data_IF_691773119426
#
_entry.id   IF_691773119426
#
_cell.length_a   1.000
_cell.length_b   1.000
_cell.length_c   1.000
_cell.angle_alpha   90.00
_cell.angle_beta   90.00
_cell.angle_gamma   90.00
#
_symmetry.space_group_name_H-M   'P 1'
#
loop_
_entity.id
_entity.type
_entity.pdbx_description
1 polymer ?
#
# COMPACT_ATOMS: atom_id res chain seq x y z
N UNK A 1 -7.03 3.01 -30.48
CA UNK A 1 -8.50 3.61 -30.37
C UNK A 1 -7.99 3.57 -28.44
N UNK A 2 -7.66 5.13 -28.12
CA UNK A 2 -7.54 5.81 -26.87
C UNK A 2 -8.28 4.88 -25.42
N UNK A 3 -7.69 4.21 -24.48
CA UNK A 3 -8.71 3.91 -23.41
C UNK A 3 -8.23 5.40 -22.34
N UNK A 4 -8.95 6.20 -22.60
CA UNK A 4 -9.52 7.10 -21.58
C UNK A 4 -9.21 6.69 -20.07
N UNK A 5 -8.41 6.30 -19.37
CA UNK A 5 -8.47 6.01 -18.21
C UNK A 5 -8.28 6.93 -17.48
N UNK A 6 -9.07 7.00 -16.74
CA UNK A 6 -9.86 7.92 -15.84
C UNK A 6 -9.70 7.72 -14.33
N UNK A 7 -8.97 7.32 -13.79
CA UNK A 7 -8.55 7.27 -12.14
C UNK A 7 -7.18 7.24 -12.08
N UNK A 8 -6.20 8.29 -11.64
CA UNK A 8 -5.03 8.40 -11.76
C UNK A 8 -4.75 7.96 -10.30
N UNK A 9 -3.95 6.99 -9.76
CA UNK A 9 -3.03 6.87 -8.61
C UNK A 9 -1.77 7.31 -8.25
N UNK A 10 -1.55 7.46 -6.79
CA UNK A 10 -0.39 7.61 -6.48
C UNK A 10 0.06 6.79 -4.96
N UNK A 11 1.10 6.15 -5.47
CA UNK A 11 1.30 5.24 -4.28
C UNK A 11 2.68 6.13 -3.73
N UNK A 12 2.86 6.25 -2.45
CA UNK A 12 3.90 7.04 -1.35
C UNK A 12 4.05 5.53 -0.48
N UNK A 13 5.12 5.57 -0.09
CA UNK A 13 5.86 4.02 0.63
C UNK A 13 5.77 2.70 -0.02
N UNK A 14 6.24 2.92 -1.74
CA UNK A 14 5.72 2.63 -2.70
C UNK A 14 6.14 0.57 -2.55
N UNK A 15 7.18 0.53 -1.94
CA UNK A 15 7.74 -0.39 -1.87
C UNK A 15 8.11 -0.71 -3.53
N UNK A 16 8.23 -2.31 -3.45
CA UNK A 16 8.30 -3.27 -4.73
C UNK A 16 6.56 -3.23 -5.45
N UNK A 17 5.70 -2.17 -4.60
CA UNK A 17 4.92 -2.37 -6.26
C UNK A 17 3.75 -3.14 -5.74
N UNK A 18 3.71 -3.71 -4.76
CA UNK A 18 2.18 -4.76 -4.63
C UNK A 18 0.95 -4.22 -4.53
N UNK A 19 0.75 -2.90 -3.80
CA UNK A 19 -0.45 -2.29 -2.99
C UNK A 19 -1.01 -1.73 -5.00
N UNK A 20 0.04 -1.08 -5.57
CA UNK A 20 0.11 -0.44 -7.05
C UNK A 20 -0.52 -1.46 -7.99
N UNK A 21 0.07 -3.03 -7.89
CA UNK A 21 -0.42 -3.42 -8.92
C UNK A 21 -1.64 -4.24 -8.73
N UNK A 22 -2.22 -4.39 -7.27
CA UNK A 22 -3.61 -4.33 -6.73
C UNK A 22 -4.38 -3.78 -7.77
N UNK A 23 -4.10 -2.24 -7.53
CA UNK A 23 -4.88 -0.80 -7.77
C UNK A 23 -5.00 -1.01 -9.33
N UNK A 24 -4.21 -1.35 -10.43
CA UNK A 24 -3.99 -1.38 -11.95
C UNK A 24 -4.57 -2.78 -12.56
N UNK A 25 -4.45 -3.50 -11.65
CA UNK A 25 -5.81 -5.04 -11.82
C UNK A 25 -7.32 -4.60 -11.55
N UNK A 26 -7.34 -3.55 -10.66
CA UNK A 26 -8.75 -2.61 -10.43
C UNK A 26 -9.03 -1.56 -11.47
N UNK A 27 -8.04 -1.73 -12.65
CA UNK A 27 -8.27 -0.10 -13.63
C UNK A 27 -7.79 0.99 -13.09
N UNK A 28 -6.95 1.19 -12.14
CA UNK A 28 -5.97 2.79 -11.76
C UNK A 28 -4.69 2.50 -12.19
N UNK A 29 -4.65 3.93 -12.88
CA UNK A 29 -3.26 4.11 -13.46
C UNK A 29 -2.43 4.45 -12.09
N UNK A 30 -1.14 3.80 -11.98
CA UNK A 30 -0.51 4.80 -10.93
C UNK A 30 0.52 5.45 -11.91
N UNK A 31 0.63 6.90 -11.87
CA UNK A 31 0.87 7.58 -12.28
C UNK A 31 2.52 8.11 -11.37
N UNK A 32 2.54 7.67 -10.72
CA UNK A 32 3.67 8.00 -9.54
C UNK A 32 3.95 7.47 -8.22
N UNK A 33 5.17 6.83 -8.00
CA UNK A 33 5.24 6.13 -6.88
C UNK A 33 6.52 6.62 -6.26
N UNK A 34 6.82 6.52 -5.01
CA UNK A 34 8.20 7.22 -4.08
C UNK A 34 7.96 6.03 -2.95
N UNK A 35 9.19 5.67 -3.07
CA UNK A 35 9.96 5.30 -1.83
C UNK A 35 11.23 5.40 -1.29
N UNK A 36 12.07 5.13 -0.33
CA UNK A 36 13.52 5.85 -0.09
C UNK A 36 14.51 4.15 -0.20
N UNK A 37 13.78 3.38 -0.40
CA UNK A 37 14.44 1.70 -1.13
C UNK A 37 14.62 1.99 -2.47
N UNK A 38 16.23 2.22 -2.74
CA UNK A 38 16.46 2.31 -3.88
C UNK A 38 16.45 0.82 -4.89
N UNK A 39 16.55 -0.29 -3.82
CA UNK A 39 15.97 -1.70 -4.85
C UNK A 39 14.64 -1.88 -4.79
N UNK A 40 14.04 -1.53 -4.02
CA UNK A 40 12.48 -1.05 -3.96
C UNK A 40 11.91 -0.77 -5.23
N UNK A 41 12.59 0.78 -5.14
CA UNK A 41 12.30 1.68 -6.56
C UNK A 41 12.43 0.59 -7.97
N UNK A 42 13.68 0.12 -8.17
CA UNK A 42 14.47 -0.54 -9.28
C UNK A 42 13.40 -2.01 -9.63
N UNK A 43 12.62 -2.27 -8.66
CA UNK A 43 11.60 -3.81 -8.54
C UNK A 43 10.31 -3.38 -9.05
N UNK A 44 9.74 -1.81 -8.76
CA UNK A 44 8.90 -0.98 -9.14
C UNK A 44 8.82 -0.94 -9.96
N UNK A 45 9.92 -0.38 -10.58
CA UNK A 45 10.14 0.36 -11.88
C UNK A 45 9.58 -0.74 -13.15
N UNK A 46 10.40 -1.98 -12.84
CA UNK A 46 10.77 -3.08 -13.62
C UNK A 46 9.17 -3.72 -14.24
N UNK A 47 8.41 -3.61 -12.75
CA UNK A 47 7.20 -4.23 -12.48
C UNK A 47 6.02 -2.95 -13.55
N UNK A 48 6.42 -1.87 -13.23
CA UNK A 48 5.25 -0.58 -13.51
C UNK A 48 6.20 0.29 -14.36
N UNK A 49 6.43 -0.16 -15.52
CA UNK A 49 7.11 0.85 -16.10
C UNK A 49 6.55 2.09 -16.78
N UNK A 50 4.92 2.42 -16.99
CA UNK A 50 4.32 3.74 -17.13
C UNK A 50 4.32 4.63 -15.96
N UNK A 51 4.55 4.04 -14.69
CA UNK A 51 4.65 4.86 -13.52
C UNK A 51 6.27 5.68 -13.56
N UNK A 52 6.14 7.29 -12.99
CA UNK A 52 7.17 7.91 -12.56
C UNK A 52 7.61 7.74 -11.37
N UNK A 53 8.45 7.23 -10.90
CA UNK A 53 9.50 7.08 -9.62
C UNK A 53 10.35 7.97 -9.14
N UNK A 54 10.27 7.57 -7.54
CA UNK A 54 10.90 9.06 -6.77
C UNK A 54 11.90 8.11 -6.16
N UNK A 55 13.00 7.75 -6.51
CA UNK A 55 13.80 7.51 -4.53
C UNK A 55 13.94 8.33 -4.14
N UNK A 56 13.69 8.98 -3.20
CA UNK A 56 14.14 9.79 -1.63
C UNK A 56 13.15 9.39 -0.66
N UNK A 57 13.45 10.36 0.45
CA UNK A 57 12.59 10.25 1.62
C UNK A 57 11.44 11.24 1.60
N UNK A 58 10.38 10.70 1.70
CA UNK A 58 9.31 11.59 1.43
C UNK A 58 9.48 13.24 2.05
N UNK A 59 10.12 13.28 3.13
CA UNK A 59 10.67 14.18 3.92
C UNK A 59 10.84 15.47 2.60
N UNK A 60 11.05 15.18 1.96
CA UNK A 60 12.53 16.18 1.41
C UNK A 60 11.41 16.18 -0.19
N UNK A 61 10.23 15.69 -0.28
CA UNK A 61 9.02 15.80 -1.50
C UNK A 61 8.25 17.27 -1.20
N UNK A 62 8.45 18.13 -1.94
CA UNK A 62 7.34 19.14 -2.16
C UNK A 62 6.25 18.55 -2.55
N UNK A 63 4.72 17.91 -2.31
CA UNK A 63 3.83 17.84 -3.23
C UNK A 63 3.08 18.81 -3.77
N UNK A 64 3.22 19.84 -3.45
CA UNK A 64 2.93 20.98 -4.70
C UNK A 64 3.88 21.11 -6.06
N UNK A 65 4.51 20.27 -6.32
CA UNK A 65 4.84 20.09 -7.47
C UNK A 65 4.44 19.42 -8.44
N UNK A 66 3.45 18.20 -7.93
CA UNK A 66 2.62 17.23 -8.53
C UNK A 66 1.10 17.46 -8.69
N UNK A 67 1.23 18.66 -9.61
CA UNK A 67 -0.59 19.03 -9.33
C UNK A 67 -0.82 18.15 -10.38
N UNK A 68 -1.83 17.39 -10.04
CA UNK A 68 -2.85 16.66 -10.91
C UNK A 68 -4.05 16.06 -10.42
N UNK A 69 -5.26 15.78 -10.62
CA UNK A 69 -6.38 15.42 -10.36
C UNK A 69 -6.30 13.84 -9.89
N UNK A 70 -5.88 13.65 -9.04
CA UNK A 70 -5.53 12.05 -8.62
C UNK A 70 -6.83 11.80 -8.18
N UNK A 71 -7.19 10.47 -8.31
CA UNK A 71 -8.46 9.84 -8.23
C UNK A 71 -8.51 9.36 -6.48
N UNK A 72 -6.93 8.67 -6.58
CA UNK A 72 -6.22 7.77 -5.13
C UNK A 72 -4.66 8.38 -4.84
N UNK A 73 -4.88 7.93 -3.43
CA UNK A 73 -3.65 8.21 -2.60
C UNK A 73 -3.18 7.15 -2.03
N UNK A 74 -2.45 6.28 -2.67
CA UNK A 74 -2.16 5.17 -1.35
C UNK A 74 -1.02 5.22 -0.60
N UNK A 75 -0.95 4.28 0.34
CA UNK A 75 0.33 4.47 1.45
C UNK A 75 0.45 3.52 2.28
N UNK A 76 1.35 2.72 2.94
CA UNK A 76 1.80 1.64 4.21
C UNK A 76 2.43 2.14 4.99
N UNK A 77 3.08 3.86 5.14
CA UNK A 77 3.88 3.95 6.72
C UNK A 77 4.54 3.36 7.48
N UNK A 78 5.80 3.09 7.48
CA UNK A 78 6.34 2.25 8.31
C UNK A 78 6.05 3.09 9.79
N UNK A 79 5.60 1.34 10.87
CA UNK A 79 5.15 1.80 12.07
C UNK A 79 6.35 2.44 12.98
N UNK A 80 7.76 2.37 12.60
CA UNK A 80 9.19 2.44 13.01
C UNK A 80 9.10 3.37 13.62
N UNK A 81 8.91 4.14 14.70
CA UNK A 81 9.03 5.52 14.96
C UNK A 81 8.66 5.96 16.85
N UNK A 82 7.48 5.00 17.42
CA UNK A 82 6.91 5.59 17.87
C UNK A 82 6.64 4.71 19.70
N UNK A 83 8.31 3.61 19.36
CA UNK A 83 8.17 2.89 20.34
C UNK A 83 8.47 3.93 22.05
N UNK A 84 7.87 4.09 23.01
CA UNK A 84 7.43 4.05 24.28
C UNK A 84 8.38 4.35 24.66
N UNK A 85 9.84 4.37 24.17
CA UNK A 85 10.98 4.49 24.95
C UNK A 85 11.07 6.30 24.99
N UNK A 86 11.03 7.11 24.04
CA UNK A 86 11.53 8.58 24.68
C UNK A 86 10.31 9.97 24.78
N UNK A 87 9.20 8.87 25.79
CA UNK A 87 8.49 10.45 26.85
C UNK A 87 9.80 11.49 27.33
N UNK A 88 10.17 11.52 27.69
CA UNK A 88 11.66 12.43 28.19
C UNK A 88 12.08 13.56 27.01
N UNK A 89 11.73 13.28 25.75
CA UNK A 89 12.45 14.46 24.86
C UNK A 89 11.25 14.86 24.35
N UNK A 90 10.66 15.52 24.39
CA UNK A 90 8.89 16.14 23.77
C UNK A 90 9.59 17.75 23.87
N UNK A 91 10.65 17.88 22.32
CA UNK A 91 10.39 18.73 21.60
C UNK A 91 9.52 18.76 20.77
N UNK A 92 8.70 19.79 20.39
CA UNK A 92 7.58 19.57 19.59
C UNK A 92 8.28 19.88 17.94
N UNK A 93 9.14 19.91 17.85
CA UNK A 93 9.84 19.81 16.59
C UNK A 93 10.08 18.48 15.61
N UNK A 94 10.41 17.33 17.10
CA UNK A 94 10.45 16.17 16.46
C UNK A 94 9.01 14.54 16.53
N UNK A 95 8.23 15.64 16.98
CA UNK A 95 6.96 14.57 16.92
C UNK A 95 5.67 14.64 15.31
N UNK A 96 6.47 15.98 14.67
CA UNK A 96 6.01 16.04 13.41
C UNK A 96 7.21 15.41 12.25
N UNK A 97 8.30 14.64 12.59
CA UNK A 97 8.88 13.97 11.86
C UNK A 97 8.55 12.80 11.63
N UNK A 98 7.46 12.03 12.29
CA UNK A 98 6.74 10.76 11.83
C UNK A 98 6.25 10.12 10.77
N UNK A 99 6.88 9.16 9.81
CA UNK A 99 5.81 9.04 8.70
C UNK A 99 4.86 8.83 8.44
N UNK A 100 3.92 9.00 9.18
CA UNK A 100 2.63 8.96 9.36
C UNK A 100 1.89 10.69 9.22
N UNK A 101 2.74 11.54 9.75
CA UNK A 101 2.28 12.94 9.21
C UNK A 101 2.93 13.54 7.93
N UNK A 102 3.79 12.74 7.64
CA UNK A 102 4.12 12.77 6.19
C UNK A 102 3.06 12.29 5.24
N UNK A 103 2.10 11.12 5.73
CA UNK A 103 1.20 10.35 5.04
C UNK A 103 -0.08 11.48 4.94
N UNK A 104 -0.52 12.09 6.25
CA UNK A 104 -0.93 13.14 6.38
C UNK A 104 -1.11 14.40 5.49
N UNK A 105 0.39 14.93 5.21
CA UNK A 105 0.89 16.10 4.68
C UNK A 105 0.31 16.00 2.84
N UNK A 106 0.86 14.58 2.81
CA UNK A 106 0.28 14.07 1.11
C UNK A 106 -0.81 14.55 0.99
N UNK A 107 -2.39 13.92 1.42
CA UNK A 107 -3.22 14.01 1.47
C UNK A 107 -3.92 15.31 1.52
N UNK A 108 -3.12 16.29 2.34
CA UNK A 108 -3.62 17.45 2.26
C UNK A 108 -2.97 17.97 1.08
N UNK A 109 -2.10 18.14 0.83
CA UNK A 109 -0.94 18.67 -0.23
C UNK A 109 -1.79 18.30 -1.49
N UNK A 110 -1.56 16.87 -1.98
CA UNK A 110 -2.01 16.22 -3.19
C UNK A 110 -3.99 16.30 -2.93
N UNK A 111 -4.39 16.19 -2.16
CA UNK A 111 -6.02 16.69 -2.03
C UNK A 111 -6.85 15.61 -3.02
N UNK A 112 -6.40 14.49 -2.93
CA UNK A 112 -6.88 13.28 -4.06
C UNK A 112 -8.15 13.06 -3.74
N UNK A 113 -8.99 12.26 -4.54
CA UNK A 113 -10.74 12.08 -4.33
C UNK A 113 -10.85 10.81 -3.30
N UNK A 114 -9.88 9.83 -2.75
CA UNK A 114 -10.04 8.75 -2.30
C UNK A 114 -8.52 8.73 -2.00
N UNK A 115 -8.21 8.05 -0.69
CA UNK A 115 -6.94 7.57 -0.04
C UNK A 115 -7.04 6.32 0.57
N UNK A 116 -6.37 5.49 0.57
CA UNK A 116 -5.96 4.32 1.23
C UNK A 116 -4.87 4.55 2.11
N UNK A 117 -4.96 4.41 3.39
CA UNK A 117 -4.06 4.11 4.22
C UNK A 117 -3.60 2.63 4.62
N UNK A 118 -2.51 1.96 4.53
CA UNK A 118 -2.01 0.40 5.14
C UNK A 118 -1.44 0.65 6.56
N UNK A 119 -1.59 -0.44 7.30
CA UNK A 119 -0.80 -0.90 8.15
C UNK A 119 -0.90 -1.70 8.78
N UNK A 120 0.41 -2.96 9.74
CA UNK A 120 -0.01 -3.75 10.66
C UNK A 120 -1.27 -3.54 11.29
N UNK A 121 -1.75 -5.16 11.73
CA UNK A 121 -2.81 -4.74 12.81
C UNK A 121 -2.75 -3.92 14.14
N UNK A 122 -1.30 -4.16 14.70
CA UNK A 122 -1.32 -3.61 15.81
C UNK A 122 -1.17 -2.23 15.88
N UNK A 123 -1.33 -1.39 14.84
CA UNK A 123 -1.69 -0.38 14.84
C UNK A 123 -2.96 0.15 15.53
N UNK A 124 -3.68 -0.45 16.07
CA UNK A 124 -5.34 -0.73 16.55
C UNK A 124 -4.86 -0.16 17.82
N UNK A 125 -4.12 -1.01 18.41
CA UNK A 125 -3.42 -1.31 19.81
C UNK A 125 -2.18 0.02 20.01
N UNK A 126 -2.02 0.96 19.37
CA UNK A 126 -0.60 1.76 19.27
C UNK A 126 -0.95 2.97 20.33
N UNK A 127 -0.20 3.51 21.07
CA UNK A 127 -0.62 4.38 21.96
C UNK A 127 -1.82 4.64 22.47
N UNK A 128 -2.77 2.83 22.59
CA UNK A 128 -3.67 3.12 23.09
C UNK A 128 -4.73 3.93 22.18
N UNK A 129 -4.70 3.79 20.85
CA UNK A 129 -5.28 4.08 19.50
C UNK A 129 -5.11 5.66 19.07
N UNK A 130 -3.91 6.09 19.97
CA UNK A 130 -3.60 7.99 19.84
C UNK A 130 -3.24 8.33 18.19
N UNK A 131 -2.78 7.09 17.51
CA UNK A 131 -2.44 7.18 16.15
C UNK A 131 -3.87 7.68 15.00
N UNK A 132 -4.19 6.56 15.63
CA UNK A 132 -6.03 6.16 14.49
C UNK A 132 -6.49 7.44 14.53
N UNK A 133 -6.73 7.40 16.15
CA UNK A 133 -7.76 8.62 16.67
C UNK A 133 -7.11 10.28 15.73
N UNK A 134 -5.56 10.59 15.85
CA UNK A 134 -5.25 11.80 15.25
C UNK A 134 -5.23 11.57 13.80
N UNK A 135 -5.21 10.61 12.95
CA UNK A 135 -5.94 10.29 11.45
C UNK A 135 -7.19 10.49 10.94
N UNK A 136 -8.07 9.72 11.85
CA UNK A 136 -9.26 10.28 11.69
C UNK A 136 -9.57 11.60 12.05
N UNK A 137 -9.47 12.66 13.05
CA UNK A 137 -9.26 13.81 13.26
C UNK A 137 -8.37 14.86 11.80
N UNK A 138 -7.35 14.31 11.52
CA UNK A 138 -6.85 15.06 10.62
C UNK A 138 -7.84 14.70 9.26
N UNK A 139 -8.35 13.68 8.88
CA UNK A 139 -8.62 13.43 7.52
C UNK A 139 -10.56 14.05 7.59
N UNK A 140 -11.13 13.98 8.56
CA UNK A 140 -12.36 14.88 8.69
C UNK A 140 -12.09 16.46 8.66
N UNK A 141 -11.11 16.50 8.93
CA UNK A 141 -10.77 18.26 9.28
C UNK A 141 -10.31 18.44 7.78
N UNK A 142 -9.71 17.39 6.98
CA UNK A 142 -9.55 18.04 5.61
C UNK A 142 -10.79 17.47 4.60
N UNK A 143 -12.36 17.22 5.19
CA UNK A 143 -13.40 16.85 4.47
C UNK A 143 -13.40 15.23 4.41
N UNK A 144 -12.36 14.08 4.83
CA UNK A 144 -12.80 13.16 4.03
C UNK A 144 -13.44 12.53 5.54
N UNK A 145 -14.69 11.44 4.71
CA UNK A 145 -15.21 10.26 5.25
C UNK A 145 -14.37 9.70 5.42
N UNK A 146 -14.30 8.48 6.48
CA UNK A 146 -13.29 7.26 6.85
C UNK A 146 -14.10 5.70 7.00
N UNK A 147 -13.74 4.65 6.35
CA UNK A 147 -14.36 3.80 7.18
C UNK A 147 -12.93 2.27 7.27
N UNK A 148 -12.64 1.50 8.14
CA UNK A 148 -11.52 1.14 9.23
C UNK A 148 -11.89 -0.26 8.57
N UNK A 149 -11.12 -1.15 8.87
CA UNK A 149 -10.90 -2.41 9.23
C UNK A 149 -9.76 -3.05 8.81
N UNK A 150 -9.42 -4.44 9.83
CA UNK A 150 -8.69 -5.36 9.56
C UNK A 150 -8.94 -6.44 8.80
N UNK A 151 -8.36 -6.98 7.60
CA UNK A 151 -8.51 -7.77 6.84
C UNK A 151 -7.40 -8.53 7.04
N UNK A 152 -7.88 -9.76 6.48
CA UNK A 152 -6.75 -11.09 6.44
C UNK A 152 -6.76 -11.70 5.43
N UNK A 153 -5.33 -11.69 4.75
CA UNK A 153 -4.93 -11.83 3.48
C UNK A 153 -5.73 -13.72 2.70
N UNK A 154 -5.99 -14.57 3.65
CA UNK A 154 -6.71 -15.52 3.47
C UNK A 154 -7.44 -15.75 2.96
N UNK A 155 -8.44 -14.51 3.67
CA UNK A 155 -9.90 -14.41 3.40
C UNK A 155 -10.05 -13.58 1.65
N UNK A 156 -9.19 -13.62 1.43
CA UNK A 156 -9.18 -13.05 0.06
C UNK A 156 -8.29 -13.66 -0.82
N UNK A 157 -7.49 -15.24 -0.97
CA UNK A 157 -6.98 -15.89 -1.97
C UNK A 157 -5.82 -15.77 -2.04
N UNK A 158 -5.09 -15.56 -0.75
CA UNK A 158 -3.82 -15.65 -0.38
C UNK A 158 -3.77 -17.02 0.21
N UNK A 159 -2.49 -17.65 0.20
CA UNK A 159 -2.31 -19.07 0.81
C UNK A 159 -1.79 -18.37 2.13
N UNK A 160 -1.97 -17.40 2.76
CA UNK A 160 -0.84 -16.71 4.05
C UNK A 160 -2.30 -16.09 5.02
N UNK A 161 -1.95 -16.63 6.14
CA UNK A 161 -2.88 -15.92 7.32
C UNK A 161 -2.11 -14.48 7.60
N UNK A 162 -2.08 -13.27 6.85
CA UNK A 162 -1.36 -12.23 7.01
C UNK A 162 -2.69 -10.98 7.60
N UNK A 163 -2.76 -10.37 8.35
CA UNK A 163 -3.95 -9.70 8.80
C UNK A 163 -3.25 -7.83 9.04
N UNK A 164 -3.89 -7.15 8.37
CA UNK A 164 -3.52 -5.97 7.99
C UNK A 164 -4.61 -4.71 8.35
N UNK A 165 -4.49 -3.60 8.65
CA UNK A 165 -5.53 -2.79 8.84
C UNK A 165 -5.56 -2.28 7.88
N UNK A 166 -6.64 -1.60 7.24
CA UNK A 166 -6.82 -0.26 6.25
C UNK A 166 -7.98 0.32 6.56
N UNK A 167 -7.33 2.12 6.06
CA UNK A 167 -8.00 2.85 6.74
C UNK A 167 -8.52 3.91 5.00
N UNK A 168 -9.42 3.47 4.43
CA UNK A 168 -10.47 3.91 3.31
C UNK A 168 -11.04 5.45 3.40
N UNK A 169 -10.77 6.51 3.05
CA UNK A 169 -11.41 7.72 2.93
C UNK A 169 -11.77 8.14 1.38
N UNK A 170 -12.91 9.10 1.45
CA UNK A 170 -13.32 9.84 0.53
C UNK A 170 -13.93 10.93 1.03
N UNK A 171 -13.50 12.10 -0.06
CA UNK A 171 -14.27 13.76 0.33
C UNK A 171 -15.11 13.15 -0.99
N UNK A 172 -15.95 12.39 -1.44
CA UNK A 172 -17.13 12.74 -2.31
C UNK A 172 -18.62 12.32 -1.86
N UNK A 173 -18.27 11.74 -0.53
CA UNK A 173 -19.52 11.41 -0.04
C UNK A 173 -20.06 9.93 -0.51
N UNK A 174 -19.05 9.45 -0.65
CA UNK A 174 -19.56 7.74 -0.83
C UNK A 174 -19.41 7.07 -0.28
N UNK A 175 -20.64 6.30 0.27
CA UNK A 175 -20.47 5.18 1.70
C UNK A 175 -19.92 4.28 1.07
N UNK A 176 -18.68 4.24 1.48
CA UNK A 176 -17.87 3.00 0.74
C UNK A 176 -18.04 2.01 1.77
N UNK A 177 -18.02 0.58 1.40
CA UNK A 177 -18.02 -0.82 1.70
C UNK A 177 -16.27 -1.58 1.57
N UNK A 178 -15.95 -2.12 2.75
CA UNK A 178 -15.16 -3.36 2.25
C UNK A 178 -15.55 -4.45 1.71
N UNK A 179 -14.48 -4.80 0.91
CA UNK A 179 -14.80 -6.64 -0.34
C UNK A 179 -15.31 -7.21 0.46
N UNK A 180 -16.32 -7.76 0.21
CA UNK A 180 -16.45 -9.56 0.48
C UNK A 180 -15.40 -9.97 0.71
N UNK A 181 -15.19 -11.35 1.12
CA UNK A 181 -14.37 -12.36 1.26
C UNK A 181 -14.63 -13.61 0.08
N UNK A 182 -13.68 -13.61 -0.29
CA UNK A 182 -14.03 -15.20 -1.08
C UNK A 182 -14.26 -16.35 -0.58
N UNK A 183 -14.93 -16.86 -0.97
CA UNK A 183 -15.31 -18.34 -0.82
C UNK A 183 -14.34 -19.41 -0.98
N UNK A 184 -13.52 -18.84 -2.22
CA UNK A 184 -12.40 -20.21 -2.38
C UNK A 184 -11.05 -19.86 -1.54
N UNK A 185 -10.74 -20.96 -0.55
CA UNK A 185 -9.35 -20.69 -0.04
C UNK A 185 -8.28 -21.61 -0.91
N UNK A 186 -7.17 -20.47 -0.87
CA UNK A 186 -6.20 -21.13 -1.57
C UNK A 186 -5.21 -21.79 -0.51
N UNK A 187 -4.63 -23.14 -0.62
CA UNK A 187 -3.48 -24.01 -0.18
C UNK A 187 -2.36 -23.35 -0.20
N UNK A 188 -1.13 -23.62 0.08
CA UNK A 188 0.70 -23.28 0.07
C UNK A 188 0.46 -24.37 -0.69
N UNK A 189 0.11 -25.61 -1.34
CA UNK A 189 0.12 -26.60 -2.48
C UNK A 189 -0.43 -25.83 -4.28
N UNK A 190 -1.27 -25.39 -3.57
CA UNK A 190 -1.97 -24.60 -4.92
C UNK A 190 -1.37 -23.65 -5.31
N UNK A 191 -0.69 -22.92 -4.60
CA UNK A 191 0.24 -21.71 -4.82
C UNK A 191 1.97 -21.53 -5.16
N UNK A 192 2.64 -23.06 -4.91
CA UNK A 192 3.96 -23.34 -5.23
C UNK A 192 4.39 -24.41 -5.28
N UNK A 193 3.41 -25.53 -5.30
CA UNK A 193 3.67 -27.10 -5.75
C UNK A 193 4.08 -27.30 -7.54
N UNK A 194 3.78 -26.25 -8.33
CA UNK A 194 4.82 -26.65 -9.61
C UNK A 194 6.35 -25.63 -9.88
N UNK A 195 6.44 -25.07 -8.58
CA UNK A 195 7.46 -25.03 -8.84
C UNK A 195 8.69 -25.90 -8.39
N UNK A 196 9.98 -25.79 -9.30
CA UNK A 196 11.36 -26.51 -9.31
C UNK A 196 11.92 -26.98 -7.85
N UNK A 197 12.43 -27.98 -7.37
CA UNK A 197 13.11 -28.51 -6.46
C UNK A 197 14.12 -27.45 -6.18
N UNK A 198 14.65 -27.16 -5.10
CA UNK A 198 15.87 -26.50 -4.72
C UNK A 198 17.18 -26.74 -3.74
N UNK A 199 18.22 -27.44 -3.98
CA UNK A 199 18.94 -27.51 -2.50
C UNK A 199 19.10 -26.49 -1.63
N UNK A 200 19.30 -26.43 -0.27
CA UNK A 200 19.56 -25.46 0.87
C UNK A 200 20.96 -24.83 -0.37
N UNK A 201 20.51 -23.43 0.13
CA UNK A 201 21.68 -22.66 -0.75
C UNK A 201 22.01 -22.37 -1.53
N UNK A 202 21.19 -22.62 -2.60
CA UNK A 202 21.25 -22.65 -4.21
C UNK A 202 21.14 -21.29 -4.58
N UNK A 203 21.90 -20.80 -5.46
CA UNK A 203 21.88 -19.51 -6.45
C UNK A 203 21.52 -19.72 -7.71
N UNK A 204 20.42 -20.15 -8.28
CA UNK A 204 19.67 -19.95 -9.42
C UNK A 204 18.97 -19.47 -9.58
N UNK A 205 19.29 -18.39 -10.65
CA UNK A 205 17.88 -17.15 -10.69
C UNK A 205 16.97 -17.70 -11.28
N UNK A 206 17.38 -18.49 -12.72
CA UNK A 206 16.61 -19.30 -13.56
C UNK A 206 16.17 -20.66 -13.39
N UNK A 207 14.66 -21.12 -13.41
CA UNK A 207 14.46 -22.85 -13.77
C UNK A 207 13.19 -22.90 -14.35
N UNK A 208 13.11 -23.78 -15.13
CA UNK A 208 11.64 -23.98 -15.58
C UNK A 208 11.06 -24.28 -14.55
N UNK A 209 9.55 -24.20 -14.61
CA UNK A 209 8.17 -24.72 -14.02
C UNK A 209 8.43 -25.82 -14.14
N UNK A 210 7.96 -26.92 -12.96
CA UNK A 210 7.62 -28.77 -13.08
C UNK A 210 6.39 -28.99 -13.54
N UNK A 211 5.19 -28.27 -13.86
CA UNK A 211 4.34 -28.59 -14.19
C UNK A 211 4.15 -27.48 -15.28
N UNK A 212 3.63 -28.05 -16.49
CA UNK A 212 3.28 -26.85 -17.99
C UNK A 212 2.34 -26.90 -17.84
N UNK A 213 1.83 -24.89 -18.21
CA UNK A 213 0.54 -24.54 -18.11
C UNK A 213 -0.13 -25.12 -19.22
N UNK A 214 0.47 -25.58 -20.06
CA UNK A 214 -0.36 -26.34 -21.25
C UNK A 214 -1.43 -27.11 -20.46
N UNK A 215 -1.50 -27.93 -19.46
CA UNK A 215 -2.25 -29.15 -19.00
C UNK A 215 -2.89 -28.66 -18.07
N UNK A 216 -2.98 -27.38 -16.92
CA UNK A 216 -4.22 -27.25 -16.61
C UNK A 216 -5.36 -26.39 -17.05
N UNK A 217 -5.63 -25.74 -17.98
CA UNK A 217 -6.81 -25.49 -19.04
C UNK A 217 -7.57 -26.50 -19.50
N UNK A 218 -7.45 -27.74 -19.35
CA UNK A 218 -8.11 -28.72 -19.17
C UNK A 218 -8.93 -29.33 -18.52
N UNK A 219 -9.15 -28.54 -17.16
CA UNK A 219 -10.05 -29.13 -15.64
C UNK A 219 -11.36 -28.07 -15.74
#
# INVERSE_FOLDING_TARGET
MTNNQRYNGIDIFSGAGGMSLGAQMAGIKISLAIDHNKDAIETFKFNHPEAETICCDIKEINFENFIDDYFILMGGPPCQGFSVSNTKTRNEQNSNNSLFYQFIRAVKELNPKWFIFENVEGITLFKKGEVLRILREAMLELGYVTKEKVLTASEYGVPQNRNRFFMVGNRLGVNFEFPLQTENKVSVAEAIADLPELENGSKIDELPYRKNLANMLSL
#
